data_IF_853113619067
#
_entry.id   IF_853113619067
#
_cell.length_a   1.000
_cell.length_b   1.000
_cell.length_c   1.000
_cell.angle_alpha   90.00
_cell.angle_beta   90.00
_cell.angle_gamma   90.00
#
_symmetry.space_group_name_H-M   'P 1'
#
loop_
_entity.id
_entity.type
_entity.pdbx_description
1 polymer ?
#
# COMPACT_ATOMS: atom_id res chain seq x y z
N UNK A 1 -11.09 -7.11 -16.94
CA UNK A 1 -12.46 -6.42 -17.34
C UNK A 1 -11.39 -5.45 -17.71
N UNK A 2 -10.96 -5.50 -19.16
CA UNK A 2 -11.40 -3.46 -19.06
C UNK A 2 -12.10 -2.40 -19.24
N UNK A 3 -12.19 -2.05 -18.31
CA UNK A 3 -13.76 -0.78 -18.57
C UNK A 3 -13.28 -0.10 -19.69
N UNK A 4 -14.70 -0.30 -20.88
CA UNK A 4 -15.03 0.11 -22.05
C UNK A 4 -15.05 1.36 -21.46
N UNK A 5 -14.71 2.51 -21.77
CA UNK A 5 -15.25 3.82 -21.76
C UNK A 5 -15.94 4.77 -22.43
N UNK A 6 -17.26 4.87 -22.50
CA UNK A 6 -18.18 5.83 -23.53
C UNK A 6 -17.56 7.16 -23.35
N UNK A 7 -17.88 7.76 -24.56
CA UNK A 7 -17.23 9.30 -24.55
C UNK A 7 -18.99 9.46 -25.24
N UNK A 8 -19.43 9.88 -24.29
CA UNK A 8 -21.05 11.31 -24.64
C UNK A 8 -20.61 12.56 -24.78
N UNK A 9 -21.12 13.01 -25.61
CA UNK A 9 -20.72 13.98 -26.29
C UNK A 9 -22.31 15.10 -27.14
N UNK A 10 -22.54 16.49 -26.99
CA UNK A 10 -23.59 16.60 -27.76
C UNK A 10 -23.08 16.92 -29.06
N UNK A 11 -23.48 16.83 -30.34
CA UNK A 11 -23.69 17.45 -32.08
C UNK A 11 -23.43 19.08 -31.75
N UNK A 12 -22.59 19.66 -32.05
CA UNK A 12 -22.31 20.80 -32.55
C UNK A 12 -23.68 21.54 -33.23
N UNK A 13 -23.91 20.89 -34.31
CA UNK A 13 -24.66 20.93 -35.49
C UNK A 13 -26.52 20.82 -35.49
N UNK A 14 -26.57 19.84 -34.43
CA UNK A 14 -28.36 19.14 -34.37
C UNK A 14 -28.33 19.56 -32.66
N UNK A 15 -27.76 19.84 -31.71
CA UNK A 15 -27.51 19.69 -30.33
C UNK A 15 -27.96 17.98 -29.86
N UNK A 16 -27.68 17.13 -30.64
CA UNK A 16 -28.53 16.04 -30.34
C UNK A 16 -26.72 15.13 -29.38
N UNK A 17 -27.50 13.96 -28.11
CA UNK A 17 -26.33 13.85 -27.41
C UNK A 17 -25.71 12.44 -28.10
N UNK A 18 -24.41 12.21 -28.50
CA UNK A 18 -23.91 10.93 -29.20
C UNK A 18 -22.88 10.07 -28.14
N UNK A 19 -23.13 8.99 -28.56
CA UNK A 19 -22.30 7.92 -27.26
C UNK A 19 -21.25 7.75 -28.67
N UNK A 20 -20.38 7.31 -27.72
CA UNK A 20 -18.83 6.61 -28.94
C UNK A 20 -18.04 5.77 -28.00
N UNK A 21 -17.51 4.79 -28.20
CA UNK A 21 -16.21 4.55 -27.69
C UNK A 21 -15.17 5.18 -27.77
N UNK A 22 -14.22 5.20 -26.61
CA UNK A 22 -12.92 5.53 -26.67
C UNK A 22 -12.53 5.15 -27.44
N UNK A 23 -12.09 4.69 -28.34
CA UNK A 23 -11.05 4.26 -28.99
C UNK A 23 -11.58 5.39 -30.42
N UNK A 24 -13.16 5.63 -30.48
CA UNK A 24 -13.07 7.00 -31.56
C UNK A 24 -12.78 8.24 -31.36
N UNK A 25 -12.39 8.74 -29.97
CA UNK A 25 -11.65 9.82 -29.67
C UNK A 25 -11.15 10.71 -30.45
N UNK A 26 -11.20 11.79 -31.09
CA UNK A 26 -10.67 12.66 -31.68
C UNK A 26 -10.79 12.21 -33.07
N UNK A 27 -11.27 11.52 -33.52
CA UNK A 27 -12.19 10.89 -35.27
C UNK A 27 -13.38 12.03 -35.43
N UNK A 28 -13.28 12.28 -36.93
CA UNK A 28 -14.63 12.46 -37.34
C UNK A 28 -15.79 12.07 -37.95
N UNK A 29 -16.74 12.09 -37.61
CA UNK A 29 -18.10 10.71 -37.12
C UNK A 29 -19.06 11.70 -38.00
N UNK A 30 -19.57 11.09 -38.87
CA UNK A 30 -21.09 11.76 -39.32
C UNK A 30 -22.21 11.27 -38.28
N UNK A 31 -22.71 12.67 -37.89
CA UNK A 31 -24.41 12.49 -37.21
C UNK A 31 -25.04 12.04 -38.09
N UNK A 32 -25.81 11.05 -37.27
CA UNK A 32 -27.09 10.27 -37.83
C UNK A 32 -28.17 11.12 -38.36
N UNK A 33 -28.76 12.22 -37.44
CA UNK A 33 -29.56 12.90 -37.21
C UNK A 33 -29.58 13.95 -38.46
N UNK A 34 -27.90 14.82 -38.52
CA UNK A 34 -27.87 15.95 -39.63
C UNK A 34 -27.25 15.67 -40.59
N UNK A 35 -26.61 14.35 -40.72
CA UNK A 35 -25.76 14.07 -41.64
C UNK A 35 -24.40 15.04 -41.63
N UNK A 36 -23.74 16.03 -40.82
CA UNK A 36 -22.80 17.01 -40.83
C UNK A 36 -21.48 16.28 -40.24
N UNK A 37 -20.18 16.28 -40.71
CA UNK A 37 -19.04 15.79 -40.31
C UNK A 37 -18.94 16.21 -38.58
N UNK A 38 -18.98 15.48 -37.00
CA UNK A 38 -18.64 15.81 -35.79
C UNK A 38 -17.30 15.23 -35.88
N UNK A 39 -16.67 16.53 -34.84
CA UNK A 39 -15.23 16.14 -34.41
C UNK A 39 -15.71 15.45 -32.96
N UNK A 40 -14.72 13.92 -32.15
CA UNK A 40 -15.43 13.49 -31.41
C UNK A 40 -14.24 14.17 -30.22
N UNK A 41 -14.45 14.90 -29.20
CA UNK A 41 -14.07 15.38 -28.32
C UNK A 41 -12.76 14.41 -27.52
N UNK A 42 -11.44 14.27 -27.22
CA UNK A 42 -10.58 13.92 -26.58
C UNK A 42 -10.86 13.84 -25.22
N UNK A 43 -10.84 12.65 -24.86
CA UNK A 43 -11.01 13.04 -22.83
C UNK A 43 -9.74 13.18 -22.19
N UNK A 44 -9.34 13.81 -21.50
CA UNK A 44 -7.70 14.48 -21.18
C UNK A 44 -6.67 13.54 -20.59
N UNK A 45 -7.54 12.01 -21.06
CA UNK A 45 -6.96 11.25 -20.30
C UNK A 45 -5.62 11.03 -21.21
N UNK A 46 -5.38 11.23 -22.47
CA UNK A 46 -4.31 11.44 -23.49
C UNK A 46 -4.05 12.34 -23.97
N UNK A 47 -3.52 13.71 -22.98
CA UNK A 47 -2.70 14.57 -23.18
C UNK A 47 -1.48 14.68 -22.99
N UNK A 48 -0.77 13.80 -23.89
CA UNK A 48 0.20 13.55 -24.18
C UNK A 48 0.70 14.98 -24.76
N UNK A 49 1.62 15.75 -23.39
CA UNK A 49 2.06 17.21 -23.86
C UNK A 49 2.58 17.41 -24.95
N UNK A 50 2.00 18.29 -25.25
CA UNK A 50 2.07 19.01 -26.69
C UNK A 50 3.89 19.71 -25.98
N UNK A 51 4.71 19.23 -26.48
CA UNK A 51 6.21 19.68 -26.25
C UNK A 51 6.59 20.15 -27.52
N UNK A 52 6.61 21.62 -27.51
CA UNK A 52 7.28 22.92 -28.32
C UNK A 52 6.43 23.97 -28.92
N UNK A 53 6.25 24.90 -27.99
CA UNK A 53 6.04 26.64 -28.12
C UNK A 53 6.28 27.15 -27.04
N UNK A 54 6.69 27.07 -26.17
CA UNK A 54 7.41 27.69 -25.28
C UNK A 54 8.92 28.48 -26.31
N UNK A 55 9.28 29.64 -25.60
CA UNK A 55 10.22 30.59 -26.20
C UNK A 55 11.38 29.77 -25.96
N UNK A 56 12.45 29.20 -27.07
CA UNK A 56 13.76 28.91 -26.72
C UNK A 56 14.37 28.68 -24.98
N UNK A 57 14.56 28.21 -24.06
CA UNK A 57 14.99 28.72 -22.94
C UNK A 57 16.07 29.16 -23.45
N UNK A 58 16.17 30.44 -22.77
CA UNK A 58 17.24 31.17 -22.68
C UNK A 58 18.67 30.39 -21.97
N UNK A 59 19.97 30.52 -22.12
CA UNK A 59 20.63 29.90 -21.62
C UNK A 59 20.74 29.98 -19.75
N UNK A 60 20.53 30.96 -19.68
CA UNK A 60 19.79 31.56 -18.11
C UNK A 60 18.97 30.61 -17.52
N UNK A 61 17.89 30.51 -18.47
CA UNK A 61 16.78 29.84 -17.69
C UNK A 61 16.99 28.60 -17.37
N UNK A 62 17.60 27.53 -18.62
CA UNK A 62 17.96 26.28 -18.46
C UNK A 62 19.01 26.23 -17.10
N UNK A 63 20.02 26.98 -16.79
CA UNK A 63 21.33 26.76 -16.56
C UNK A 63 20.31 27.22 -14.64
N UNK A 64 19.31 28.25 -14.01
CA UNK A 64 18.41 28.37 -13.13
C UNK A 64 17.57 27.04 -12.93
N UNK A 65 16.85 26.67 -13.99
CA UNK A 65 16.39 25.36 -13.58
C UNK A 65 17.46 24.36 -13.15
N UNK A 66 18.61 23.51 -13.82
CA UNK A 66 20.09 23.06 -13.42
C UNK A 66 19.84 23.15 -12.37
N UNK A 67 20.21 24.78 -11.12
CA UNK A 67 20.46 24.41 -10.48
C UNK A 67 19.24 24.66 -9.25
N UNK A 68 18.02 24.52 -9.53
CA UNK A 68 17.00 24.38 -8.51
C UNK A 68 16.90 22.90 -8.28
N UNK A 69 17.15 21.69 -9.53
CA UNK A 69 16.87 20.76 -9.56
C UNK A 69 18.01 20.32 -8.73
N UNK A 70 19.02 20.77 -8.67
CA UNK A 70 20.43 20.43 -8.32
C UNK A 70 20.41 20.57 -6.72
N UNK A 71 19.69 21.43 -6.15
CA UNK A 71 19.01 22.24 -4.82
C UNK A 71 17.71 20.62 -4.24
N UNK A 72 17.05 20.94 -5.06
CA UNK A 72 16.20 19.92 -4.46
C UNK A 72 16.32 18.14 -4.55
N UNK A 73 17.48 18.27 -5.62
CA UNK A 73 18.30 16.34 -5.30
C UNK A 73 19.19 16.79 -4.22
N UNK A 74 19.85 17.29 -3.93
CA UNK A 74 20.61 17.49 -2.49
C UNK A 74 19.84 17.40 -1.30
N UNK A 75 18.65 17.64 -1.26
CA UNK A 75 17.66 17.92 -0.08
C UNK A 75 17.32 16.60 -0.07
N UNK A 76 16.90 16.24 -0.87
CA UNK A 76 16.03 14.43 -0.80
C UNK A 76 17.37 13.67 -0.85
N UNK A 77 17.89 13.65 -0.93
CA UNK A 77 19.26 13.12 -0.62
C UNK A 77 19.63 12.80 0.95
N UNK A 78 19.55 14.21 1.07
CA UNK A 78 20.16 14.50 2.41
C UNK A 78 19.07 13.76 3.73
N UNK A 79 17.74 13.54 3.14
CA UNK A 79 16.03 13.25 3.87
C UNK A 79 16.42 11.75 3.60
N UNK A 80 17.30 11.22 2.69
CA UNK A 80 17.07 9.56 2.47
C UNK A 80 18.01 9.15 3.11
N UNK A 81 19.08 9.57 3.52
CA UNK A 81 20.44 9.19 4.11
C UNK A 81 19.92 9.37 5.72
N UNK A 82 19.33 9.82 6.29
CA UNK A 82 18.38 10.55 7.52
C UNK A 82 17.09 8.98 7.81
N UNK A 83 16.52 9.16 6.70
CA UNK A 83 15.82 7.82 6.64
C UNK A 83 15.81 6.66 7.14
N UNK A 84 17.63 6.91 6.13
CA UNK A 84 17.94 5.09 6.00
C UNK A 84 18.94 4.73 7.67
N UNK A 85 19.13 5.72 8.43
CA UNK A 85 20.09 5.98 9.80
C UNK A 85 18.88 6.06 10.63
N UNK A 86 17.56 6.11 10.51
CA UNK A 86 16.42 5.62 11.85
C UNK A 86 15.85 4.27 10.95
N UNK A 87 15.77 4.05 10.21
CA UNK A 87 15.46 2.11 9.72
C UNK A 87 16.33 1.68 10.14
N UNK A 88 17.63 1.87 10.16
CA UNK A 88 18.66 0.95 10.55
C UNK A 88 18.80 1.06 12.30
N UNK A 89 18.10 2.13 13.10
CA UNK A 89 17.61 2.08 14.52
C UNK A 89 16.84 0.86 15.24
N UNK A 90 15.70 1.11 14.39
CA UNK A 90 14.58 0.60 14.32
C UNK A 90 14.68 -1.13 14.31
N UNK A 91 15.71 -1.59 12.99
CA UNK A 91 15.50 -2.78 12.77
C UNK A 91 16.43 -3.55 13.93
N UNK A 92 17.47 -2.85 14.26
CA UNK A 92 18.14 -3.31 15.64
C UNK A 92 17.76 -3.23 16.73
N UNK A 93 16.81 -1.88 17.00
CA UNK A 93 15.87 -2.30 18.18
C UNK A 93 14.65 -3.52 17.97
N UNK A 94 14.32 -3.65 16.99
CA UNK A 94 13.14 -4.80 16.81
C UNK A 94 14.07 -6.08 16.83
N UNK A 95 15.37 -6.35 16.36
CA UNK A 95 16.05 -7.63 16.17
C UNK A 95 16.41 -7.84 18.18
N UNK A 96 16.69 -6.57 18.78
CA UNK A 96 16.86 -6.91 19.80
C UNK A 96 16.17 -7.25 20.75
N UNK A 97 14.98 -6.59 20.75
CA UNK A 97 13.13 -7.10 21.72
C UNK A 97 12.93 -8.61 21.38
N UNK A 98 12.98 -8.74 19.68
CA UNK A 98 12.80 -10.47 19.68
C UNK A 98 13.68 -11.15 19.91
N UNK A 99 15.05 -11.09 19.90
CA UNK A 99 16.16 -11.78 21.31
C UNK A 99 15.76 -11.61 22.34
N UNK A 100 14.83 -11.11 23.27
CA UNK A 100 14.69 -11.07 24.15
C UNK A 100 13.09 -11.54 24.68
N UNK A 101 12.09 -11.65 23.56
CA UNK A 101 11.06 -12.68 23.29
C UNK A 101 10.92 -13.66 23.71
N UNK A 102 11.68 -14.39 22.60
CA UNK A 102 12.46 -15.66 22.49
C UNK A 102 13.41 -16.19 24.11
N UNK A 103 14.22 -15.07 24.63
CA UNK A 103 14.89 -15.70 25.53
C UNK A 103 13.67 -15.70 27.00
N UNK A 104 13.14 -14.49 26.85
CA UNK A 104 11.73 -14.90 27.82
C UNK A 104 10.72 -15.81 27.71
N UNK A 105 10.03 -16.39 26.25
CA UNK A 105 9.44 -17.41 26.53
C UNK A 105 10.29 -18.75 26.26
N UNK A 106 11.25 -18.97 26.06
CA UNK A 106 11.84 -19.93 26.61
C UNK A 106 12.10 -19.94 27.99
N UNK A 107 12.35 -18.84 29.14
CA UNK A 107 11.75 -19.45 30.67
C UNK A 107 10.42 -19.62 30.87
N UNK A 108 9.85 -18.85 30.47
CA UNK A 108 8.08 -19.31 30.44
C UNK A 108 8.17 -20.58 30.32
N UNK A 109 8.44 -21.21 29.56
CA UNK A 109 8.06 -22.39 28.74
C UNK A 109 8.82 -23.69 29.63
N UNK A 110 9.95 -23.34 30.59
CA UNK A 110 10.53 -24.03 31.36
C UNK A 110 9.81 -23.90 33.04
N UNK A 111 9.31 -22.51 33.47
CA UNK A 111 8.24 -22.93 34.17
C UNK A 111 7.25 -23.56 34.47
N UNK A 112 6.40 -23.42 33.23
CA UNK A 112 5.20 -24.01 33.03
C UNK A 112 5.37 -25.64 32.95
N UNK A 113 6.89 -26.05 32.46
CA UNK A 113 7.20 -27.54 32.13
C UNK A 113 6.99 -27.88 34.25
N UNK A 114 7.72 -26.89 34.81
CA UNK A 114 8.09 -27.48 36.58
C UNK A 114 6.55 -27.19 36.98
N UNK A 115 5.80 -26.43 36.46
CA UNK A 115 4.17 -26.34 37.29
C UNK A 115 3.25 -27.60 36.83
N UNK A 116 3.70 -28.39 35.64
CA UNK A 116 2.91 -29.37 35.50
C UNK A 116 3.34 -30.66 36.49
N UNK A 117 4.57 -30.77 36.74
CA UNK A 117 5.40 -31.34 37.55
C UNK A 117 4.66 -31.53 39.40
N UNK A 118 4.70 -30.10 38.87
CA UNK A 118 3.80 -29.94 40.57
C UNK A 118 2.58 -30.16 40.61
N UNK A 119 1.92 -30.21 39.46
CA UNK A 119 0.33 -30.29 39.11
C UNK A 119 -0.05 -31.80 39.67
N UNK A 120 1.14 -33.02 38.78
CA UNK A 120 1.19 -34.34 38.77
C UNK A 120 1.46 -34.79 40.47
N UNK A 121 2.15 -34.09 40.90
CA UNK A 121 2.27 -34.41 42.69
C UNK A 121 1.39 -34.27 43.47
N UNK A 122 1.01 -33.23 42.73
CA UNK A 122 -0.47 -32.63 43.65
C UNK A 122 -1.80 -33.77 43.51
N UNK A 123 -2.13 -34.36 41.69
CA UNK A 123 -3.17 -34.99 42.11
C UNK A 123 -2.48 -36.59 42.59
N UNK A 124 -1.37 -36.77 42.85
CA UNK A 124 -0.95 -38.15 42.81
C UNK A 124 -1.45 -37.87 44.67
N UNK A 125 -1.42 -36.77 45.78
CA UNK A 125 -1.08 -36.83 47.05
C UNK A 125 -2.56 -37.05 46.98
N UNK A 126 -3.31 -35.88 46.00
CA UNK A 126 -5.38 -36.09 45.93
C UNK A 126 -5.49 -37.57 45.98
N UNK A 127 -5.14 -38.38 45.25
CA UNK A 127 -5.32 -39.80 44.85
C UNK A 127 -5.61 -40.57 46.29
N UNK A 128 -4.29 -40.51 46.58
CA UNK A 128 -3.62 -41.04 47.92
C UNK A 128 -4.87 -40.59 48.93
N UNK A 129 -5.35 -39.59 49.41
CA UNK A 129 -6.13 -39.04 50.36
C UNK A 129 -7.67 -39.36 50.12
N UNK A 130 -7.63 -39.71 49.00
CA UNK A 130 -9.28 -40.12 48.47
C UNK A 130 -9.74 -41.68 48.47
N UNK A 131 -8.78 -42.48 48.47
CA UNK A 131 -8.30 -43.93 49.05
C UNK A 131 -8.74 -44.25 50.20
N UNK A 132 -7.42 -43.81 51.05
CA UNK A 132 -7.35 -43.51 52.69
C UNK A 132 -8.63 -43.30 53.24
N UNK A 133 -9.32 -41.97 52.70
CA UNK A 133 -10.82 -42.11 52.56
C UNK A 133 -11.56 -42.90 52.44
N UNK A 134 -11.36 -43.41 51.44
CA UNK A 134 -12.65 -44.99 50.97
C UNK A 134 -12.40 -46.05 52.26
N UNK A 135 -10.90 -45.78 52.72
CA UNK A 135 -10.78 -47.44 53.13
C UNK A 135 -11.50 -47.11 54.97
N UNK A 136 -11.27 -45.80 55.09
CA UNK A 136 -12.23 -45.85 56.39
C UNK A 136 -13.41 -45.52 56.54
N UNK A 137 -13.91 -45.47 55.19
CA UNK A 137 -15.75 -45.74 55.52
C UNK A 137 -15.87 -47.00 55.05
N UNK A 138 -15.07 -47.78 54.83
CA UNK A 138 -15.54 -49.45 54.80
C UNK A 138 -15.73 -50.08 55.75
N UNK A 139 -14.92 -49.53 57.19
CA UNK A 139 -14.70 -50.48 58.21
C UNK A 139 -15.54 -49.54 59.25
#
# INVERSE_FOLDING_TARGET
MEEEADIVFDCPHCGKSLEIDARGAGMAIVCPDCNNSVQVPIPEESNIVAISSGPAPSLEGALAQIHSLTVSAAASQAKIERLVESLEEIRDRRAYLEKLRIENMARFDRVAGEMTVIQSAIDRIVSILQDAKAEKTAE
#
